data_IF_792258798513
#
_entry.id   IF_792258798513
#
_cell.length_a   1.000
_cell.length_b   1.000
_cell.length_c   1.000
_cell.angle_alpha   90.00
_cell.angle_beta   90.00
_cell.angle_gamma   90.00
#
_symmetry.space_group_name_H-M   'P 1'
#
loop_
_entity.id
_entity.type
_entity.pdbx_description
1 polymer ?
#
# COMPACT_ATOMS: atom_id res chain seq x y z
N UNK A 1 -0.43 3.00 26.95
CA UNK A 1 -0.96 1.76 26.55
C UNK A 1 -2.09 2.10 25.20
N UNK A 2 -2.25 1.39 24.09
CA UNK A 2 -2.79 1.13 22.62
C UNK A 2 -3.89 0.93 23.29
N UNK A 3 -5.43 1.43 23.39
CA UNK A 3 -6.45 1.16 23.63
C UNK A 3 -7.40 0.97 22.57
N UNK A 4 -7.16 1.29 21.64
CA UNK A 4 -8.08 1.41 20.18
C UNK A 4 -6.85 0.13 19.11
N UNK A 5 -7.92 -0.72 18.50
CA UNK A 5 -7.50 -1.53 17.87
C UNK A 5 -7.30 -1.23 16.84
N UNK A 6 -6.13 -1.72 15.97
CA UNK A 6 -5.97 -1.58 14.17
C UNK A 6 -6.28 -2.76 13.45
N UNK A 7 -7.10 -2.75 12.38
CA UNK A 7 -7.02 -3.71 11.84
C UNK A 7 -7.04 -4.08 10.77
N UNK A 8 -6.21 -4.92 10.52
CA UNK A 8 -5.75 -5.00 9.03
C UNK A 8 -6.19 -6.12 8.12
N UNK A 9 -6.02 -5.90 6.72
CA UNK A 9 -6.72 -6.74 6.26
C UNK A 9 -6.04 -7.89 5.60
N UNK A 10 -4.33 -7.93 6.13
CA UNK A 10 -3.33 -8.89 5.51
C UNK A 10 -3.33 -9.81 6.21
N UNK A 11 -3.66 -10.23 7.68
CA UNK A 11 -3.59 -11.60 8.12
C UNK A 11 -4.51 -12.32 7.92
N UNK A 12 -5.88 -12.39 7.08
CA UNK A 12 -7.42 -12.75 6.12
C UNK A 12 -7.32 -13.15 4.99
N UNK A 13 -6.71 -11.94 4.50
CA UNK A 13 -7.02 -11.42 2.70
C UNK A 13 -5.73 -11.29 1.95
N UNK A 14 -4.88 -10.99 3.11
CA UNK A 14 -2.92 -11.08 2.05
C UNK A 14 -3.43 -9.81 0.23
N UNK A 15 -3.23 -10.40 -0.44
CA UNK A 15 -3.33 -9.68 -2.01
C UNK A 15 -4.39 -9.33 -2.26
N UNK A 16 -5.52 -10.65 -1.95
CA UNK A 16 -6.66 -10.60 -2.60
C UNK A 16 -7.95 -10.20 -1.42
N UNK A 17 -7.90 -8.52 -2.05
CA UNK A 17 -8.82 -7.76 -1.42
C UNK A 17 -9.03 -6.95 -2.66
N UNK A 18 -10.20 -6.66 -2.81
CA UNK A 18 -11.11 -5.62 -3.26
C UNK A 18 -11.97 -4.34 -2.52
N UNK A 19 -12.36 -3.36 -2.80
CA UNK A 19 -13.69 -2.91 -2.75
C UNK A 19 -14.92 -3.58 -1.69
N UNK A 20 -15.74 -4.69 -2.34
CA UNK A 20 -16.64 -5.41 -1.58
C UNK A 20 -15.85 -6.32 -0.16
N UNK A 21 -14.77 -6.64 -0.39
CA UNK A 21 -14.10 -7.42 0.82
C UNK A 21 -13.63 -6.61 1.64
N UNK A 22 -13.20 -5.78 1.12
CA UNK A 22 -12.92 -4.70 2.60
C UNK A 22 -14.11 -4.12 2.93
N UNK A 23 -15.28 -3.68 2.57
CA UNK A 23 -16.46 -3.40 2.81
C UNK A 23 -17.05 -4.81 4.30
N UNK A 24 -16.56 -5.83 3.37
CA UNK A 24 -17.70 -6.99 4.46
C UNK A 24 -16.72 -6.87 5.44
N UNK A 25 -15.26 -6.70 5.26
CA UNK A 25 -14.33 -7.13 7.23
C UNK A 25 -14.94 -5.60 7.72
N UNK A 26 -15.17 -4.56 7.52
CA UNK A 26 -15.42 -3.35 8.43
C UNK A 26 -16.87 -3.31 9.06
N UNK A 27 -17.83 -4.32 7.94
CA UNK A 27 -19.22 -4.08 8.66
C UNK A 27 -19.01 -5.63 9.51
N UNK A 28 -18.64 -6.95 9.20
CA UNK A 28 -18.47 -8.28 10.19
C UNK A 28 -17.71 -7.76 11.79
N UNK A 29 -16.48 -6.97 11.55
CA UNK A 29 -16.43 -6.47 12.74
C UNK A 29 -16.93 -5.38 14.05
N UNK A 30 -17.82 -4.62 13.13
CA UNK A 30 -19.38 -4.12 14.04
C UNK A 30 -20.24 -5.22 14.32
N UNK A 31 -20.70 -5.69 13.39
CA UNK A 31 -21.70 -6.97 13.59
C UNK A 31 -21.43 -8.08 14.51
N UNK A 32 -20.21 -8.04 14.45
CA UNK A 32 -19.78 -8.83 15.83
C UNK A 32 -19.29 -8.51 17.40
N UNK A 33 -19.92 -7.12 17.27
CA UNK A 33 -19.80 -6.18 18.75
C UNK A 33 -17.77 -6.16 18.93
N UNK A 34 -17.07 -5.69 18.46
CA UNK A 34 -15.37 -5.90 18.41
C UNK A 34 -15.51 -4.39 18.45
N UNK A 35 -14.12 -3.77 19.10
CA UNK A 35 -13.96 -2.39 19.21
C UNK A 35 -13.49 -2.12 17.64
N UNK A 36 -13.96 -0.94 17.15
CA UNK A 36 -13.36 -0.67 15.50
C UNK A 36 -12.52 1.24 16.09
N UNK A 37 -11.79 1.48 15.28
CA UNK A 37 -11.20 2.30 15.58
C UNK A 37 -10.20 2.85 14.26
N UNK A 38 -9.75 1.87 13.81
CA UNK A 38 -8.13 2.25 12.57
C UNK A 38 -8.47 0.78 11.70
N UNK A 39 -8.79 0.85 10.67
CA UNK A 39 -8.61 -0.06 9.45
C UNK A 39 -7.73 0.09 8.61
N UNK A 40 -6.76 -0.98 8.29
CA UNK A 40 -5.70 -0.61 7.46
C UNK A 40 -5.67 -1.66 5.96
N UNK A 41 -6.15 -0.77 5.11
CA UNK A 41 -5.82 -1.70 3.70
C UNK A 41 -5.04 -2.12 3.29
N UNK A 42 -4.44 -3.10 3.43
CA UNK A 42 -3.10 -4.29 3.64
C UNK A 42 -2.65 -4.24 2.16
N UNK A 43 -1.78 -4.75 1.57
CA UNK A 43 -0.79 -4.82 -0.05
C UNK A 43 -2.04 -5.21 -0.75
N UNK A 44 -1.02 -4.13 -1.70
CA UNK A 44 -2.13 -5.06 -3.46
C UNK A 44 -3.35 -3.97 -3.70
N UNK A 45 -3.40 -2.53 -2.54
CA UNK A 45 -4.72 -1.80 -2.72
C UNK A 45 -4.10 -0.69 -4.64
N UNK A 46 -2.97 -0.78 -4.95
CA UNK A 46 -2.38 0.11 -5.89
C UNK A 46 -2.28 -0.32 -7.03
N UNK A 47 -2.72 0.20 -8.01
CA UNK A 47 -2.70 -0.09 -9.45
C UNK A 47 -1.06 -0.20 -10.20
N UNK A 48 -0.48 0.31 -9.41
CA UNK A 48 0.69 -0.39 -9.35
C UNK A 48 2.15 0.26 -8.40
N UNK A 49 2.73 0.20 -7.56
CA UNK A 49 3.64 -0.09 -6.66
C UNK A 49 4.14 0.99 -6.85
N UNK A 50 4.13 2.17 -5.85
CA UNK A 50 4.25 3.72 -5.32
C UNK A 50 3.40 4.44 -6.52
N UNK A 51 2.62 4.06 -6.93
CA UNK A 51 1.95 5.71 -7.86
C UNK A 51 0.65 5.97 -6.57
N UNK A 52 0.44 5.52 -5.86
CA UNK A 52 -0.40 5.76 -4.53
C UNK A 52 -1.62 6.42 -5.05
N UNK A 53 -2.32 5.37 -6.32
CA UNK A 53 -3.53 5.20 -7.13
C UNK A 53 -3.88 3.77 -6.69
N UNK A 54 -5.53 3.86 -6.13
CA UNK A 54 -6.33 2.53 -6.04
C UNK A 54 -6.38 2.46 -7.91
N UNK A 55 -6.27 0.77 -7.65
CA UNK A 55 -6.73 -0.45 -8.84
C UNK A 55 -8.04 0.17 -8.91
N UNK A 56 -8.22 0.80 -10.20
CA UNK A 56 -9.85 0.90 -10.39
C UNK A 56 -10.51 -0.50 -10.99
N UNK A 57 -9.78 -1.61 -10.74
CA UNK A 57 -10.57 -2.73 -11.25
C UNK A 57 -11.30 -3.19 -9.80
N UNK A 58 -10.17 -3.16 -8.89
CA UNK A 58 -10.40 -3.69 -7.37
C UNK A 58 -11.48 -2.80 -6.88
N UNK A 59 -11.46 -1.43 -7.17
CA UNK A 59 -11.98 0.06 -5.91
C UNK A 59 -12.13 0.92 -7.31
N UNK A 60 -13.42 0.37 -7.78
CA UNK A 60 -14.12 1.02 -8.56
C UNK A 60 -14.57 2.58 -7.92
N UNK A 61 -15.03 2.72 -7.14
CA UNK A 61 -15.50 4.21 -6.12
C UNK A 61 -14.67 3.84 -4.58
N UNK A 62 -13.41 4.28 -4.80
CA UNK A 62 -12.60 4.30 -2.98
C UNK A 62 -13.43 5.31 -2.22
N UNK A 63 -14.01 6.55 -2.79
CA UNK A 63 -13.86 7.83 -1.96
C UNK A 63 -15.48 7.03 -1.19
N UNK A 64 -16.61 6.71 -2.17
CA UNK A 64 -17.55 5.91 -1.25
C UNK A 64 -17.42 5.10 -0.44
N UNK A 65 -16.39 4.02 -0.86
CA UNK A 65 -15.55 2.88 0.10
C UNK A 65 -15.54 3.56 1.64
N UNK A 66 -14.06 4.31 1.19
CA UNK A 66 -13.62 4.90 2.77
C UNK A 66 -14.90 5.99 3.04
N UNK A 67 -16.00 6.55 2.80
CA UNK A 67 -17.17 7.27 3.53
C UNK A 67 -17.66 6.15 4.57
N UNK A 68 -18.26 4.87 3.46
CA UNK A 68 -18.72 3.91 4.07
C UNK A 68 -18.06 3.29 5.26
N UNK A 69 -17.09 3.10 5.56
CA UNK A 69 -16.11 2.54 6.56
C UNK A 69 -15.73 3.37 7.55
N UNK A 70 -15.88 5.12 7.22
CA UNK A 70 -16.14 5.90 8.25
C UNK A 70 -17.10 6.20 9.13
N UNK A 71 -18.78 5.87 8.42
CA UNK A 71 -19.84 5.77 8.74
C UNK A 71 -19.70 4.86 9.77
N UNK A 72 -19.34 3.58 9.46
CA UNK A 72 -19.04 2.27 10.68
C UNK A 72 -18.41 2.81 11.69
N UNK A 73 -17.38 3.88 11.94
CA UNK A 73 -16.79 4.28 13.17
C UNK A 73 -15.32 4.45 13.01
N UNK A 74 -14.56 3.60 11.58
CA UNK A 74 -13.10 3.45 11.41
C UNK A 74 -12.41 4.99 10.70
N UNK A 75 -11.00 4.81 11.10
CA UNK A 75 -10.45 5.58 10.34
C UNK A 75 -9.35 4.53 9.55
N UNK A 76 -9.41 5.24 8.13
CA UNK A 76 -8.91 4.27 6.97
C UNK A 76 -7.57 4.98 6.97
N UNK A 77 -6.57 3.40 6.92
CA UNK A 77 -4.94 3.77 6.33
C UNK A 77 -5.11 2.58 5.69
N UNK A 78 -3.78 2.83 4.59
CA UNK A 78 -3.44 2.37 3.21
C UNK A 78 -2.12 1.85 4.19
N UNK A 79 -1.80 0.50 3.47
CA UNK A 79 -0.26 -0.03 3.88
C UNK A 79 0.31 1.00 2.61
N UNK A 80 1.57 1.02 2.86
CA UNK A 80 2.69 1.45 1.68
C UNK A 80 4.14 0.83 1.91
N UNK A 81 4.91 0.85 0.73
CA UNK A 81 6.47 0.54 1.02
C UNK A 81 7.08 1.27 0.40
N UNK A 82 8.65 1.59 0.60
CA UNK A 82 9.66 2.58 -0.05
C UNK A 82 9.81 1.96 -1.37
N UNK A 83 9.66 1.25 -2.32
CA UNK A 83 9.88 0.77 -3.10
C UNK A 83 8.77 1.22 -4.22
N UNK A 84 9.09 1.63 -5.52
CA UNK A 84 8.23 2.31 -7.03
C UNK A 84 9.22 1.23 -8.10
N UNK A 85 7.62 0.23 -8.68
CA UNK A 85 7.98 -0.36 -9.83
C UNK A 85 8.64 0.62 -11.05
N UNK A 86 9.13 -0.28 -11.87
CA UNK A 86 10.42 0.87 -12.89
C UNK A 86 9.07 1.50 -14.17
N UNK A 87 7.83 0.40 -14.04
CA UNK A 87 6.65 0.77 -15.16
C UNK A 87 5.84 1.82 -14.46
N UNK A 88 5.88 2.00 -13.03
CA UNK A 88 5.14 3.42 -12.82
C UNK A 88 4.93 4.76 -13.64
N UNK A 89 4.20 5.53 -12.95
CA UNK A 89 4.43 7.24 -13.19
C UNK A 89 5.23 7.26 -12.46
N UNK A 90 5.07 7.20 -10.92
CA UNK A 90 5.83 7.81 -9.69
C UNK A 90 7.62 7.47 -10.48
N UNK A 91 7.77 6.47 -11.16
CA UNK A 91 8.88 6.27 -11.04
C UNK A 91 9.55 7.04 -12.31
N UNK A 92 8.88 7.70 -13.02
CA UNK A 92 9.27 8.56 -14.13
C UNK A 92 9.40 9.94 -13.36
N UNK A 93 8.49 10.29 -12.47
CA UNK A 93 8.79 11.36 -11.91
C UNK A 93 10.09 11.35 -11.01
N UNK A 94 9.97 10.24 -10.17
CA UNK A 94 11.32 10.27 -9.02
C UNK A 94 12.96 10.03 -9.87
N UNK A 95 12.59 9.22 -10.95
CA UNK A 95 14.04 8.78 -11.65
C UNK A 95 14.64 10.56 -12.38
N UNK A 96 14.39 11.23 -12.71
CA UNK A 96 14.55 12.16 -13.84
C UNK A 96 14.84 13.67 -12.96
N UNK A 97 15.20 14.11 -13.83
CA UNK A 97 15.49 15.75 -13.62
C UNK A 97 13.80 16.77 -13.28
N UNK A 98 13.37 17.24 -12.64
CA UNK A 98 14.40 17.79 -11.97
C UNK A 98 14.52 17.14 -10.15
N UNK A 99 13.08 16.23 -9.94
CA UNK A 99 13.13 15.57 -8.45
C UNK A 99 14.54 14.80 -7.85
N UNK A 100 14.60 13.51 -9.39
CA UNK A 100 15.81 12.31 -8.77
C UNK A 100 15.78 12.22 -7.24
N UNK A 101 14.51 11.57 -7.11
CA UNK A 101 14.13 11.36 -5.54
C UNK A 101 14.72 9.81 -5.17
N UNK A 102 14.71 9.18 -5.90
CA UNK A 102 15.79 7.42 -5.86
C UNK A 102 17.18 7.40 -6.00
N UNK A 103 17.38 6.54 -5.05
CA UNK A 103 18.76 5.83 -4.08
C UNK A 103 19.60 5.51 -5.18
N UNK A 104 20.62 6.06 -5.13
CA UNK A 104 21.43 6.08 -6.85
C UNK A 104 23.13 5.55 -6.25
N UNK A 105 23.57 5.18 -6.54
CA UNK A 105 25.09 4.41 -6.46
C UNK A 105 26.18 5.26 -6.56
N UNK A 106 26.54 5.99 -5.12
CA UNK A 106 27.25 6.96 -5.42
C UNK A 106 28.63 7.35 -6.29
N UNK A 107 29.11 6.00 -6.50
CA UNK A 107 30.14 5.84 -7.76
C UNK A 107 29.54 5.93 -8.95
N UNK A 108 28.90 5.46 -9.35
CA UNK A 108 27.94 5.20 -10.71
C UNK A 108 26.81 6.33 -11.06
N UNK A 109 26.41 6.83 -9.67
CA UNK A 109 25.39 7.66 -10.21
C UNK A 109 24.18 6.70 -10.69
N UNK A 110 23.92 5.68 -11.11
CA UNK A 110 23.10 5.24 -11.50
C UNK A 110 21.98 4.52 -10.27
N UNK A 111 20.35 4.64 -10.90
CA UNK A 111 19.38 4.03 -9.94
C UNK A 111 20.18 2.66 -9.64
N UNK A 112 19.56 2.64 -8.56
CA UNK A 112 20.36 1.14 -7.42
C UNK A 112 18.55 0.58 -7.74
N UNK A 113 18.86 -0.86 -8.52
CA UNK A 113 17.64 -2.13 -8.25
C UNK A 113 18.16 -3.09 -7.69
N UNK A 114 18.62 -2.72 -6.48
CA UNK A 114 18.82 -3.49 -5.71
C UNK A 114 17.70 -3.94 -4.61
N UNK A 115 16.40 -4.20 -5.55
CA UNK A 115 15.42 -4.90 -4.75
C UNK A 115 14.76 -6.43 -4.87
N UNK A 116 16.14 -7.46 -4.72
CA UNK A 116 14.72 -8.29 -4.17
C UNK A 116 14.76 -8.33 -2.77
N UNK A 117 13.57 -7.97 -2.35
CA UNK A 117 12.97 -7.65 -1.05
C UNK A 117 12.38 -9.15 -0.91
N UNK A 118 12.87 -9.92 -0.74
CA UNK A 118 12.33 -11.44 -0.18
C UNK A 118 11.53 -12.42 -1.12
N UNK A 119 12.40 -12.96 -2.04
CA UNK A 119 12.33 -14.24 -3.09
C UNK A 119 11.38 -14.90 -2.59
N UNK A 120 11.47 -15.08 -1.18
CA UNK A 120 10.36 -16.42 -0.67
C UNK A 120 8.91 -16.27 -0.11
N UNK A 121 8.69 -14.73 0.18
CA UNK A 121 7.94 -14.47 0.36
C UNK A 121 6.42 -13.95 -0.22
N UNK A 122 7.02 -13.08 -1.20
CA UNK A 122 6.38 -11.84 -1.73
C UNK A 122 6.34 -12.23 -3.60
N UNK A 123 6.63 -13.38 -3.85
CA UNK A 123 7.12 -13.11 -5.70
C UNK A 123 7.96 -12.38 -6.32
N UNK A 124 8.08 -12.55 -7.27
CA UNK A 124 9.41 -11.29 -8.34
C UNK A 124 9.16 -9.87 -7.82
N UNK A 125 9.63 -9.25 -7.30
CA UNK A 125 9.42 -7.71 -7.42
C UNK A 125 10.90 -7.37 -8.32
N UNK A 126 10.67 -7.59 -9.66
CA UNK A 126 11.82 -7.19 -10.12
C UNK A 126 11.52 -5.86 -11.19
N UNK A 127 11.92 -5.05 -10.86
CA UNK A 127 12.32 -3.73 -11.08
C UNK A 127 12.08 -2.90 -10.48
N UNK A 128 12.16 -3.00 -8.63
CA UNK A 128 12.27 -1.91 -7.97
C UNK A 128 13.06 -0.72 -7.44
N UNK A 129 13.06 0.66 -7.09
CA UNK A 129 13.95 1.50 -7.06
C UNK A 129 13.38 1.97 -5.42
N UNK A 130 14.34 2.25 -4.52
CA UNK A 130 14.20 2.98 -2.92
C UNK A 130 13.80 4.01 -3.41
N UNK A 131 13.07 4.37 -2.22
CA UNK A 131 12.52 5.79 -1.76
C UNK A 131 13.75 6.33 -1.29
N UNK A 132 14.39 7.22 -0.90
CA UNK A 132 15.69 8.02 0.03
C UNK A 132 14.71 8.08 1.38
N UNK A 133 14.96 7.62 2.72
CA UNK A 133 14.34 8.56 3.83
C UNK A 133 13.41 7.01 4.78
N UNK A 134 13.63 5.85 4.19
CA UNK A 134 12.92 4.71 4.42
C UNK A 134 14.17 3.41 4.88
N UNK A 135 15.09 3.80 5.79
CA UNK A 135 15.95 3.08 6.05
C UNK A 135 15.85 3.42 7.79
N UNK A 136 15.09 1.88 8.08
CA UNK A 136 15.23 1.76 9.35
C UNK A 136 16.34 1.15 9.97
#
# INVERSE_FOLDING_TARGET
MFTDPVWSSWAQYKTEINESVILLFAQDIVHHGFNNSQLEIDDNWESCYGDAVFDPQKFPDPTRMVSAIKELGFRTTLWIHPFINTECQAYSEAAFPPNMFLVRDPKSKLITNNGTFGDDLFGDFEGEAFLPGYYC
#
